data_IF_172880050739
#
_entry.id   IF_172880050739
#
_cell.length_a   1.000
_cell.length_b   1.000
_cell.length_c   1.000
_cell.angle_alpha   90.00
_cell.angle_beta   90.00
_cell.angle_gamma   90.00
#
_symmetry.space_group_name_H-M   'P 1'
#
loop_
_entity.id
_entity.type
_entity.pdbx_description
1 polymer ?
#
# COMPACT_ATOMS: atom_id res chain seq x y z
N UNK A 1 -35.07 31.33 -57.36
CA UNK A 1 -34.07 32.33 -57.01
C UNK A 1 -33.55 33.13 -58.24
N UNK A 2 -33.23 34.24 -58.43
CA UNK A 2 -32.20 34.89 -58.58
C UNK A 2 -30.69 34.76 -58.00
N UNK A 3 -29.45 35.19 -58.38
CA UNK A 3 -28.07 35.22 -57.71
C UNK A 3 -28.13 36.51 -56.85
N UNK A 4 -29.09 37.58 -56.93
CA UNK A 4 -28.94 38.77 -56.48
C UNK A 4 -29.84 37.85 -55.05
N UNK A 5 -30.37 37.32 -54.78
CA UNK A 5 -31.82 37.07 -53.67
C UNK A 5 -30.66 36.24 -53.01
N UNK A 6 -29.93 35.31 -53.44
CA UNK A 6 -29.05 34.02 -52.87
C UNK A 6 -27.79 35.13 -51.75
N UNK A 7 -27.24 36.07 -52.62
CA UNK A 7 -25.98 37.13 -51.97
C UNK A 7 -26.45 38.06 -50.80
N UNK A 8 -27.98 38.45 -51.34
CA UNK A 8 -28.89 38.99 -50.23
C UNK A 8 -28.73 38.28 -48.69
N UNK A 9 -29.33 36.89 -48.56
CA UNK A 9 -29.40 36.15 -48.22
C UNK A 9 -28.25 35.73 -46.91
N UNK A 10 -27.34 35.61 -48.07
CA UNK A 10 -25.33 35.66 -47.55
C UNK A 10 -24.98 36.85 -46.57
N UNK A 11 -25.66 37.99 -46.88
CA UNK A 11 -25.11 39.08 -46.84
C UNK A 11 -25.73 39.42 -45.22
N UNK A 12 -27.24 39.25 -44.95
CA UNK A 12 -27.61 39.17 -44.07
C UNK A 12 -27.86 37.94 -43.13
N UNK A 13 -27.29 36.83 -43.06
CA UNK A 13 -26.96 35.75 -42.50
C UNK A 13 -25.34 36.03 -41.85
N UNK A 14 -24.22 36.88 -42.50
CA UNK A 14 -23.38 37.22 -41.64
C UNK A 14 -23.56 38.03 -40.82
N UNK A 15 -24.29 39.09 -41.18
CA UNK A 15 -25.00 40.33 -40.48
C UNK A 15 -25.21 39.77 -39.43
N UNK A 16 -26.37 38.89 -38.97
CA UNK A 16 -26.56 37.95 -37.76
C UNK A 16 -25.45 37.41 -36.83
N UNK A 17 -24.54 36.73 -37.85
CA UNK A 17 -23.64 35.93 -37.33
C UNK A 17 -22.81 36.99 -36.38
N UNK A 18 -22.62 37.66 -37.05
CA UNK A 18 -21.60 39.21 -36.82
C UNK A 18 -22.48 39.69 -35.23
N UNK A 19 -23.31 40.03 -35.64
CA UNK A 19 -24.25 40.92 -34.10
C UNK A 19 -24.08 39.43 -33.18
N UNK A 20 -24.81 38.82 -33.67
CA UNK A 20 -24.46 37.50 -32.35
C UNK A 20 -23.06 37.20 -31.81
N UNK A 21 -22.24 37.56 -32.08
CA UNK A 21 -20.83 37.08 -31.71
C UNK A 21 -20.32 38.55 -31.34
N UNK A 22 -21.15 39.27 -31.43
CA UNK A 22 -20.73 40.99 -30.86
C UNK A 22 -21.56 40.58 -29.29
N UNK A 23 -22.82 40.14 -29.02
CA UNK A 23 -23.77 40.17 -28.12
C UNK A 23 -23.17 39.10 -26.78
N UNK A 24 -22.64 37.75 -27.85
CA UNK A 24 -21.68 37.00 -26.69
C UNK A 24 -20.18 37.67 -25.68
N UNK A 25 -19.58 37.97 -27.12
CA UNK A 25 -18.60 38.91 -26.82
C UNK A 25 -18.83 39.54 -25.27
N UNK A 26 -20.19 40.30 -25.61
CA UNK A 26 -20.28 41.23 -24.48
C UNK A 26 -20.99 40.40 -23.00
N UNK A 27 -21.88 40.08 -23.38
CA UNK A 27 -21.95 38.93 -22.01
C UNK A 27 -20.49 37.86 -21.38
N UNK A 28 -19.92 37.24 -22.26
CA UNK A 28 -18.50 37.23 -21.69
C UNK A 28 -17.78 38.19 -20.71
N UNK A 29 -17.81 39.28 -21.58
CA UNK A 29 -17.15 40.50 -20.81
C UNK A 29 -17.55 40.83 -19.70
N UNK A 30 -18.63 40.75 -19.38
CA UNK A 30 -19.81 40.87 -18.28
C UNK A 30 -19.35 40.03 -17.40
N UNK A 31 -19.56 38.73 -17.81
CA UNK A 31 -19.44 37.74 -16.88
C UNK A 31 -17.83 37.79 -16.14
N UNK A 32 -16.98 38.12 -17.16
CA UNK A 32 -15.26 37.90 -16.83
C UNK A 32 -15.48 39.28 -15.45
N UNK A 33 -16.04 40.19 -15.88
CA UNK A 33 -15.94 41.44 -14.83
C UNK A 33 -16.56 41.00 -13.61
N UNK A 34 -17.51 40.43 -13.41
CA UNK A 34 -17.68 39.48 -12.19
C UNK A 34 -17.71 38.60 -11.70
N UNK A 35 -16.86 37.80 -12.55
CA UNK A 35 -15.70 36.85 -11.91
C UNK A 35 -15.10 37.29 -11.29
N UNK A 36 -13.70 38.26 -11.73
CA UNK A 36 -12.78 38.86 -11.22
C UNK A 36 -12.47 38.93 -9.88
N UNK A 37 -13.64 39.50 -9.19
CA UNK A 37 -13.69 39.85 -7.95
C UNK A 37 -14.03 38.83 -7.38
N UNK A 38 -14.61 37.47 -7.56
CA UNK A 38 -14.61 36.41 -6.81
C UNK A 38 -12.63 35.57 -6.42
N UNK A 39 -12.70 35.31 -7.95
CA UNK A 39 -11.24 34.92 -7.97
C UNK A 39 -9.92 35.52 -7.10
N UNK A 40 -10.22 37.00 -6.93
CA UNK A 40 -9.30 37.49 -5.91
C UNK A 40 -9.98 37.57 -4.74
N UNK A 41 -10.87 37.33 -4.30
CA UNK A 41 -11.26 37.07 -3.04
C UNK A 41 -10.98 35.67 -3.07
N UNK A 42 -10.70 34.12 -3.37
CA UNK A 42 -10.45 33.13 -3.23
C UNK A 42 -8.96 33.24 -3.13
N UNK A 43 -8.08 33.70 -3.83
CA UNK A 43 -6.49 34.13 -3.67
C UNK A 43 -6.45 34.92 -2.45
N UNK A 44 -6.79 35.68 -1.65
CA UNK A 44 -7.01 36.56 -0.65
C UNK A 44 -7.44 35.07 0.54
N UNK A 45 -8.05 34.43 0.75
CA UNK A 45 -8.84 33.40 1.40
C UNK A 45 -7.68 32.36 1.37
N UNK A 46 -7.19 32.22 0.23
CA UNK A 46 -5.46 30.94 0.61
C UNK A 46 -4.62 31.33 0.64
N UNK A 47 -4.13 32.96 0.85
CA UNK A 47 -3.28 33.92 1.33
C UNK A 47 -3.49 33.42 3.28
N UNK A 48 -4.61 34.14 3.70
CA UNK A 48 -5.23 33.69 5.14
C UNK A 48 -5.08 32.32 5.60
N UNK A 49 -5.29 31.46 4.80
CA UNK A 49 -5.27 29.77 4.81
C UNK A 49 -3.83 29.50 5.82
N UNK A 50 -2.77 30.12 5.01
CA UNK A 50 -1.88 29.49 4.67
C UNK A 50 -0.73 30.26 6.25
N UNK A 51 -1.34 31.67 5.74
CA UNK A 51 -0.74 32.47 7.08
C UNK A 51 -1.25 31.58 8.54
N UNK A 52 -2.73 31.07 8.46
CA UNK A 52 -2.82 30.72 9.51
C UNK A 52 -2.89 28.91 10.08
N UNK A 53 -2.38 28.93 9.15
CA UNK A 53 -1.32 26.94 9.09
C UNK A 53 -0.23 27.06 9.39
N UNK A 54 0.80 28.22 9.03
CA UNK A 54 1.67 28.67 9.45
C UNK A 54 2.10 29.34 10.90
N UNK A 55 1.03 29.99 11.33
CA UNK A 55 1.05 30.23 12.55
C UNK A 55 0.73 29.00 13.61
N UNK A 56 -0.17 28.18 13.17
CA UNK A 56 -0.67 26.98 13.42
C UNK A 56 0.49 25.81 14.12
N UNK A 57 1.73 25.68 13.01
CA UNK A 57 2.71 25.16 13.00
C UNK A 57 3.67 25.38 14.00
N UNK A 58 3.53 26.80 13.99
CA UNK A 58 4.92 27.74 14.99
C UNK A 58 3.82 27.71 16.72
N UNK A 59 3.08 27.72 16.91
CA UNK A 59 1.98 27.17 17.79
C UNK A 59 2.69 26.14 18.79
N UNK A 60 2.36 24.70 17.51
CA UNK A 60 2.72 23.63 17.60
C UNK A 60 4.22 23.31 18.12
N UNK A 61 5.03 24.20 17.29
CA UNK A 61 6.45 24.08 17.60
C UNK A 61 7.13 24.59 18.88
N UNK A 62 6.04 25.43 19.01
CA UNK A 62 6.46 26.18 20.40
C UNK A 62 5.80 25.45 21.98
N UNK A 63 5.02 25.04 21.25
CA UNK A 63 4.13 24.28 22.59
C UNK A 63 5.24 22.89 22.55
N UNK A 64 5.45 22.43 21.78
CA UNK A 64 6.28 21.09 21.89
C UNK A 64 7.62 21.08 22.36
N UNK A 65 7.94 22.89 22.14
CA UNK A 65 10.12 23.22 22.53
C UNK A 65 9.80 23.32 24.19
N UNK A 66 8.54 23.41 24.48
CA UNK A 66 8.43 23.97 25.90
C UNK A 66 7.98 22.74 26.82
N UNK A 67 6.74 21.87 26.07
CA UNK A 67 6.89 20.79 27.06
C UNK A 67 7.91 19.83 26.76
N UNK A 68 9.30 19.82 25.85
CA UNK A 68 10.03 19.23 25.96
C UNK A 68 11.58 19.85 26.54
N UNK A 69 11.44 20.87 27.00
CA UNK A 69 12.04 22.17 27.38
C UNK A 69 12.74 21.65 28.91
N UNK A 70 11.61 21.08 29.57
CA UNK A 70 12.67 20.91 30.86
C UNK A 70 13.61 19.63 31.19
N UNK A 71 13.89 18.57 30.19
CA UNK A 71 14.16 17.39 30.53
C UNK A 71 15.81 16.96 29.92
N UNK A 72 16.07 18.04 28.94
CA UNK A 72 17.45 18.05 28.15
C UNK A 72 18.46 18.06 29.61
N UNK A 73 18.66 18.67 30.30
CA UNK A 73 19.60 18.85 31.72
C UNK A 73 19.71 17.34 32.56
N UNK A 74 18.50 16.65 32.43
CA UNK A 74 18.60 15.00 32.87
C UNK A 74 18.80 13.91 31.86
N UNK A 75 18.44 14.67 30.68
CA UNK A 75 18.55 13.78 29.50
C UNK A 75 20.15 12.66 29.56
N UNK A 76 20.95 13.06 29.91
CA UNK A 76 22.74 12.75 29.48
C UNK A 76 22.14 11.32 31.40
N UNK A 77 21.56 11.45 32.09
CA UNK A 77 21.77 11.15 33.27
C UNK A 77 20.27 10.03 33.49
N UNK A 78 19.22 10.19 33.23
CA UNK A 78 18.01 9.63 32.75
C UNK A 78 18.59 8.21 31.69
N UNK A 79 19.36 8.87 30.66
CA UNK A 79 19.76 8.04 29.47
C UNK A 79 21.18 6.94 29.83
N UNK A 80 21.70 7.29 30.74
CA UNK A 80 22.93 6.93 31.56
C UNK A 80 22.72 5.40 32.43
N UNK A 81 21.29 6.60 33.45
CA UNK A 81 20.41 5.03 34.30
C UNK A 81 19.44 4.37 33.35
N UNK A 82 18.80 4.72 32.42
CA UNK A 82 17.93 3.49 31.68
C UNK A 82 18.88 2.38 31.01
N UNK A 83 20.18 2.81 30.48
CA UNK A 83 21.06 1.61 29.71
C UNK A 83 21.32 0.96 31.04
N UNK A 84 22.28 1.48 32.01
CA UNK A 84 22.45 0.80 33.38
C UNK A 84 21.23 0.04 33.78
N UNK A 85 20.32 -0.05 33.98
CA UNK A 85 19.23 -0.49 34.58
C UNK A 85 18.45 -1.47 33.55
N UNK A 86 18.69 -1.67 32.44
CA UNK A 86 18.24 -2.21 31.58
C UNK A 86 19.29 -3.42 31.07
N UNK A 87 20.47 -3.24 30.57
CA UNK A 87 21.89 -4.04 31.18
C UNK A 87 21.43 -4.98 32.05
N UNK A 88 21.51 -4.49 33.22
CA UNK A 88 21.60 -5.32 34.82
C UNK A 88 19.94 -6.13 34.56
N UNK A 89 19.30 -5.70 33.89
CA UNK A 89 17.78 -6.52 34.25
C UNK A 89 18.23 -7.99 32.79
N UNK A 90 18.81 -7.27 31.60
CA UNK A 90 18.73 -8.22 30.56
C UNK A 90 20.06 -9.25 30.99
N UNK A 91 21.01 -8.85 31.46
CA UNK A 91 21.60 -10.11 32.10
C UNK A 91 21.21 -10.86 33.39
N UNK A 92 20.64 -10.21 34.40
CA UNK A 92 19.18 -11.01 35.20
C UNK A 92 18.75 -11.88 34.50
N UNK A 93 18.17 -11.67 33.26
CA UNK A 93 16.81 -12.68 32.72
C UNK A 93 17.83 -13.60 31.94
N UNK A 94 19.06 -13.10 31.41
CA UNK A 94 19.55 -14.20 30.87
C UNK A 94 20.53 -15.15 31.83
N UNK A 95 20.76 -14.74 32.99
CA UNK A 95 21.29 -15.76 33.97
C UNK A 95 20.67 -16.36 34.71
N UNK A 96 18.84 -15.99 34.60
CA UNK A 96 18.58 -16.81 35.77
C UNK A 96 16.60 -17.20 35.54
N UNK A 97 16.56 -16.97 34.21
CA UNK A 97 15.56 -17.19 33.12
C UNK A 97 16.03 -18.37 31.90
N UNK A 98 15.33 -19.50 32.33
CA UNK A 98 15.52 -20.72 30.82
C UNK A 98 14.89 -19.90 29.61
N UNK A 99 15.96 -20.21 28.71
CA UNK A 99 15.45 -20.03 27.57
C UNK A 99 13.48 -19.50 27.18
N UNK A 100 13.17 -20.44 27.42
CA UNK A 100 11.54 -20.23 27.35
C UNK A 100 10.73 -19.29 27.73
N UNK A 101 10.88 -19.51 28.97
CA UNK A 101 10.91 -17.88 30.03
C UNK A 101 10.65 -16.79 29.16
N UNK A 102 12.30 -16.79 28.65
CA UNK A 102 12.72 -15.60 27.73
C UNK A 102 12.20 -15.58 26.88
N UNK A 103 11.41 -16.44 25.96
CA UNK A 103 10.93 -16.25 24.84
C UNK A 103 9.63 -15.44 24.90
N UNK A 104 8.94 -16.20 25.88
CA UNK A 104 7.73 -15.51 26.31
C UNK A 104 7.59 -14.47 26.84
N UNK A 105 8.57 -14.06 27.53
CA UNK A 105 8.78 -12.32 27.33
C UNK A 105 8.86 -11.84 26.85
N UNK A 106 9.73 -12.10 25.64
CA UNK A 106 10.31 -11.34 24.36
C UNK A 106 8.88 -11.30 23.48
N UNK A 107 8.02 -11.90 23.81
CA UNK A 107 6.77 -12.59 23.00
C UNK A 107 5.80 -11.11 23.35
N UNK A 108 5.93 -11.14 24.64
CA UNK A 108 5.06 -10.44 25.46
C UNK A 108 5.41 -8.48 24.98
N UNK A 109 6.69 -8.20 24.87
CA UNK A 109 7.29 -6.99 24.17
C UNK A 109 6.42 -6.63 23.02
N UNK A 110 6.62 -7.90 21.89
CA UNK A 110 6.15 -7.45 20.58
C UNK A 110 4.64 -7.55 20.44
N UNK A 111 3.98 -8.21 21.46
CA UNK A 111 2.84 -8.12 22.35
C UNK A 111 2.08 -6.94 22.31
N UNK A 112 2.64 -6.12 23.09
CA UNK A 112 2.54 -4.74 23.87
C UNK A 112 3.05 -3.42 23.21
N UNK A 113 3.80 -3.63 22.05
CA UNK A 113 3.66 -2.75 21.23
C UNK A 113 2.32 -2.64 20.27
N UNK A 114 1.77 -3.19 20.35
CA UNK A 114 0.53 -3.06 19.27
C UNK A 114 -0.48 -2.28 19.75
N UNK A 115 -0.64 -1.27 18.66
CA UNK A 115 -1.95 -0.18 18.90
C UNK A 115 -3.10 -0.73 19.28
N UNK A 116 -3.96 -0.14 19.59
CA UNK A 116 -5.58 -0.49 19.94
C UNK A 116 -6.07 -1.34 18.69
N UNK A 117 -5.79 -0.64 17.17
CA UNK A 117 -6.03 -1.48 16.34
C UNK A 117 -5.21 -2.87 16.15
N UNK A 118 -4.22 -3.38 16.69
CA UNK A 118 -3.83 -4.61 17.06
C UNK A 118 -2.58 -4.35 15.62
N UNK A 119 -1.86 -3.24 15.33
CA UNK A 119 -0.88 -3.25 14.48
C UNK A 119 0.29 -2.90 15.76
N UNK A 120 1.26 -3.85 14.96
CA UNK A 120 2.91 -3.65 15.65
C UNK A 120 3.81 -2.57 15.21
N UNK A 121 3.12 -0.97 15.32
CA UNK A 121 3.63 0.10 14.54
C UNK A 121 4.83 0.28 14.92
N UNK A 122 5.67 0.06 15.75
CA UNK A 122 6.86 0.27 15.95
C UNK A 122 8.10 -0.76 14.79
N UNK A 123 7.51 -2.16 14.63
CA UNK A 123 8.30 -2.55 14.27
C UNK A 123 7.75 -2.62 12.77
N UNK A 124 6.96 -2.42 12.24
CA UNK A 124 6.07 -1.22 10.81
C UNK A 124 7.05 -0.44 10.76
N UNK A 125 7.08 0.79 11.68
CA UNK A 125 8.02 1.79 11.25
C UNK A 125 9.39 1.26 11.22
N UNK A 126 10.09 0.33 12.19
CA UNK A 126 11.54 0.50 11.75
C UNK A 126 11.58 -0.32 10.36
N UNK A 127 10.92 -1.21 9.63
CA UNK A 127 11.18 -1.95 8.53
C UNK A 127 10.48 -0.52 7.35
N UNK A 128 10.03 0.12 7.89
CA UNK A 128 9.61 1.57 6.86
C UNK A 128 10.56 2.27 7.07
N UNK A 129 11.58 2.62 7.88
CA UNK A 129 12.29 3.58 8.64
C UNK A 129 13.88 3.17 7.39
N UNK A 130 13.62 2.58 7.31
CA UNK A 130 15.01 2.09 6.05
C UNK A 130 14.74 2.39 4.76
N UNK A 131 13.70 3.11 4.66
CA UNK A 131 13.41 3.73 3.08
C UNK A 131 13.96 5.75 3.04
N UNK A 132 14.93 5.61 2.13
CA UNK A 132 15.50 7.22 2.05
C UNK A 132 14.18 8.21 1.89
N UNK A 133 13.17 8.19 2.26
CA UNK A 133 12.01 9.22 2.04
C UNK A 133 11.53 9.38 2.80
N UNK A 134 11.53 8.89 3.92
CA UNK A 134 10.79 8.74 5.12
C UNK A 134 11.58 9.04 6.14
N UNK A 135 12.38 9.70 6.12
CA UNK A 135 13.15 11.00 6.83
C UNK A 135 12.82 12.06 7.57
N UNK A 136 11.18 11.96 7.40
CA UNK A 136 10.43 13.38 7.98
C UNK A 136 9.95 12.78 9.24
N UNK A 137 10.37 11.58 9.64
CA UNK A 137 10.29 10.89 11.53
C UNK A 137 12.13 10.82 11.82
N UNK A 138 12.79 11.84 11.42
CA UNK A 138 13.95 11.59 11.62
C UNK A 138 14.73 11.69 13.06
N UNK A 139 13.79 11.49 13.87
CA UNK A 139 14.34 11.04 15.31
C UNK A 139 14.07 9.88 15.61
N UNK A 140 13.46 8.64 14.75
CA UNK A 140 12.64 7.51 15.20
C UNK A 140 13.94 6.44 14.55
N UNK A 141 15.16 6.76 14.38
CA UNK A 141 16.17 5.76 14.15
C UNK A 141 16.02 5.07 15.24
N UNK A 142 15.82 5.40 16.82
CA UNK A 142 15.99 4.87 18.03
C UNK A 142 15.33 3.77 18.11
N UNK A 143 16.01 2.73 17.58
CA UNK A 143 15.44 1.16 17.97
C UNK A 143 15.16 1.66 20.07
N UNK A 144 13.62 0.77 19.94
CA UNK A 144 13.27 0.45 21.50
C UNK A 144 14.35 -0.04 22.28
N UNK A 145 14.61 0.83 23.45
CA UNK A 145 15.66 0.53 24.31
C UNK A 145 15.50 -1.02 24.22
N UNK A 146 14.58 -1.74 24.87
CA UNK A 146 14.72 -3.45 24.88
C UNK A 146 14.70 -4.06 24.23
N UNK A 147 15.30 -3.45 22.31
CA UNK A 147 15.59 -4.38 21.17
C UNK A 147 17.37 -3.69 21.38
N UNK A 148 17.69 -2.40 21.78
CA UNK A 148 19.18 -1.57 21.50
C UNK A 148 20.49 -2.62 21.80
N UNK A 149 21.55 -2.95 21.44
CA UNK A 149 22.15 -3.35 21.84
C UNK A 149 23.01 -2.84 23.04
N UNK A 150 23.03 -1.68 22.73
CA UNK A 150 23.76 -0.67 23.84
C UNK A 150 22.81 -0.97 25.26
N UNK A 151 21.52 -0.78 25.16
CA UNK A 151 20.64 -1.21 25.84
C UNK A 151 20.55 -2.24 27.28
N UNK A 152 20.55 -3.35 25.59
CA UNK A 152 20.04 -4.91 26.38
C UNK A 152 21.56 -5.44 26.02
N UNK A 153 22.31 -5.20 25.55
CA UNK A 153 24.02 -6.51 25.08
C UNK A 153 22.62 -6.85 23.84
N UNK A 154 24.07 -7.39 22.98
CA UNK A 154 23.96 -8.24 21.66
C UNK A 154 22.97 -9.48 21.92
N UNK A 155 23.46 -10.19 23.26
CA UNK A 155 22.91 -11.34 23.40
C UNK A 155 21.30 -11.46 23.53
N UNK A 156 21.22 -10.88 24.15
CA UNK A 156 19.42 -10.35 24.68
C UNK A 156 18.54 -9.49 23.51
N UNK A 157 19.38 -8.81 22.88
CA UNK A 157 18.75 -7.89 21.76
C UNK A 157 18.66 -8.87 20.72
N UNK A 158 19.50 -10.00 20.56
CA UNK A 158 19.54 -11.04 19.69
C UNK A 158 18.29 -11.86 19.58
N UNK A 159 17.64 -12.86 21.23
CA UNK A 159 16.93 -13.44 21.33
C UNK A 159 15.92 -12.67 21.04
N UNK A 160 15.19 -11.14 21.64
CA UNK A 160 14.39 -10.70 21.30
C UNK A 160 13.90 -10.32 19.52
N UNK A 161 15.00 -10.07 18.98
CA UNK A 161 14.48 -10.22 17.16
C UNK A 161 14.48 -11.71 17.30
N UNK A 162 14.90 -12.80 17.14
CA UNK A 162 14.31 -14.16 17.22
C UNK A 162 12.93 -14.19 17.24
N UNK A 163 13.04 -13.91 18.96
CA UNK A 163 11.52 -14.46 19.03
C UNK A 163 10.50 -13.62 18.60
N UNK A 164 10.71 -11.92 17.33
CA UNK A 164 9.90 -11.44 16.88
C UNK A 164 9.68 -12.43 15.13
N UNK A 165 10.59 -12.86 14.85
CA UNK A 165 10.63 -13.74 13.30
C UNK A 165 10.06 -15.09 13.70
N UNK A 166 10.27 -15.64 14.85
CA UNK A 166 9.64 -17.08 15.49
C UNK A 166 8.16 -16.89 16.01
N UNK A 167 7.38 -15.65 16.50
CA UNK A 167 6.54 -15.75 16.89
C UNK A 167 5.43 -16.09 16.17
N UNK A 168 5.94 -15.58 14.31
CA UNK A 168 5.18 -15.78 13.74
C UNK A 168 4.15 -14.52 13.08
N UNK A 169 4.21 -14.49 11.92
CA UNK A 169 3.12 -13.23 11.81
C UNK A 169 1.83 -13.20 12.62
N UNK A 170 1.66 -12.83 13.35
CA UNK A 170 0.46 -12.43 14.05
C UNK A 170 -0.32 -11.39 13.17
N UNK A 171 -1.37 -11.53 12.82
CA UNK A 171 -2.33 -10.71 11.68
C UNK A 171 -1.87 -9.03 11.07
N UNK A 172 -0.95 -8.91 12.11
CA UNK A 172 -0.31 -7.13 12.03
C UNK A 172 1.50 -7.36 11.21
N UNK A 173 1.48 -8.60 10.77
CA UNK A 173 3.23 -8.63 11.00
C UNK A 173 2.79 -8.87 9.07
N UNK A 174 3.05 -8.40 8.24
CA UNK A 174 2.38 -8.74 6.68
C UNK A 174 3.50 -7.96 5.33
N UNK A 175 4.33 -9.16 4.61
CA UNK A 175 5.52 -8.39 3.67
C UNK A 175 3.93 -7.48 2.54
N UNK A 176 4.13 -6.42 2.48
CA UNK A 176 3.41 -5.90 1.80
C UNK A 176 4.15 -5.45 0.16
N UNK A 177 3.19 -6.28 -0.30
CA UNK A 177 4.18 -6.93 -2.11
C UNK A 177 4.78 -7.56 -2.34
N UNK A 178 5.02 -8.70 -2.73
CA UNK A 178 5.65 -9.61 -3.22
C UNK A 178 7.45 -9.06 -3.67
N UNK A 179 7.78 -7.48 -3.82
CA UNK A 179 8.88 -7.14 -4.10
C UNK A 179 9.74 -7.05 -2.84
N UNK A 180 9.08 -7.30 -1.71
CA UNK A 180 9.53 -6.83 -0.37
C UNK A 180 9.95 -8.34 0.35
N UNK A 181 9.80 -9.59 -0.15
CA UNK A 181 9.84 -11.00 0.44
C UNK A 181 11.69 -10.96 0.59
N UNK A 182 12.27 -10.37 -0.60
CA UNK A 182 13.70 -10.48 -0.70
C UNK A 182 14.08 -9.78 0.76
N UNK A 183 13.87 -8.38 0.89
CA UNK A 183 14.29 -7.76 1.60
C UNK A 183 13.87 -8.28 3.36
N UNK A 184 12.82 -8.94 3.51
CA UNK A 184 12.03 -9.64 4.40
C UNK A 184 13.31 -10.30 5.01
N UNK A 185 13.61 -11.31 4.17
CA UNK A 185 14.44 -12.52 4.37
C UNK A 185 15.73 -12.74 4.52
N UNK A 186 16.21 -11.28 3.84
CA UNK A 186 18.12 -10.58 3.91
C UNK A 186 18.83 -9.63 4.59
N UNK A 187 17.67 -8.84 4.75
CA UNK A 187 18.18 -7.42 5.39
C UNK A 187 18.11 -7.74 6.95
N UNK A 188 18.99 -6.90 7.39
CA UNK A 188 19.06 -6.96 8.73
C UNK A 188 18.78 -5.74 9.67
N UNK A 189 17.50 -5.42 9.30
CA UNK A 189 16.28 -3.96 9.27
C UNK A 189 17.14 -3.73 10.82
N UNK A 190 17.68 -4.45 11.53
CA UNK A 190 18.12 -4.16 13.35
C UNK A 190 19.49 -3.92 13.45
N UNK A 191 20.07 -4.02 12.05
CA UNK A 191 21.59 -4.21 12.64
C UNK A 191 22.31 -4.81 13.32
N UNK A 192 21.95 -5.98 14.19
CA UNK A 192 22.75 -6.53 15.09
C UNK A 192 23.08 -7.88 14.84
N UNK A 193 23.42 -8.17 13.58
CA UNK A 193 23.91 -9.20 12.98
C UNK A 193 23.48 -10.08 12.60
N UNK A 194 21.87 -10.00 12.49
CA UNK A 194 20.68 -10.87 12.59
C UNK A 194 20.67 -11.70 11.02
N UNK A 195 20.67 -12.95 11.42
CA UNK A 195 20.03 -13.43 9.64
C UNK A 195 18.58 -14.00 9.37
N UNK A 196 17.63 -13.41 8.98
CA UNK A 196 15.99 -13.09 9.17
C UNK A 196 15.64 -14.87 8.40
N UNK A 197 16.53 -14.61 7.58
CA UNK A 197 16.24 -16.80 6.47
C UNK A 197 16.92 -17.73 7.37
N UNK A 198 17.12 -17.65 8.46
CA UNK A 198 17.73 -18.65 9.48
C UNK A 198 16.85 -18.85 10.36
N UNK A 199 15.69 -17.92 10.91
CA UNK A 199 14.96 -18.23 12.10
C UNK A 199 13.48 -17.76 11.74
N UNK A 200 12.97 -17.35 10.12
CA UNK A 200 11.87 -17.24 9.84
C UNK A 200 10.84 -18.78 9.91
N UNK A 201 9.75 -18.77 10.90
CA UNK A 201 8.66 -19.98 11.16
C UNK A 201 7.58 -19.78 10.20
N UNK A 202 6.79 -18.27 10.08
CA UNK A 202 6.00 -17.88 9.50
C UNK A 202 6.07 -17.15 8.31
N UNK A 203 5.50 -16.42 7.67
CA UNK A 203 5.40 -15.60 6.91
C UNK A 203 4.44 -15.14 5.95
N UNK A 204 3.88 -13.92 5.93
CA UNK A 204 2.15 -13.64 5.64
C UNK A 204 2.78 -12.78 4.52
N UNK A 205 2.59 -12.73 3.10
CA UNK A 205 2.73 -12.03 2.37
C UNK A 205 1.25 -11.65 1.33
N UNK A 206 0.87 -10.24 1.48
CA UNK A 206 -0.01 -9.62 1.46
C UNK A 206 0.31 -9.08 -0.39
N UNK A 207 0.06 -9.60 -1.14
CA UNK A 207 0.17 -9.30 -2.44
C UNK A 207 -1.22 -8.57 -3.49
N UNK A 208 -1.26 -7.13 -3.16
CA UNK A 208 -1.94 -6.63 -4.05
C UNK A 208 -2.08 -6.91 -5.70
N UNK A 209 -2.80 -7.27 -6.53
CA UNK A 209 -2.78 -7.96 -7.60
C UNK A 209 -2.84 -7.14 -8.63
N UNK A 210 -3.33 -6.14 -8.15
CA UNK A 210 -3.66 -5.16 -9.39
C UNK A 210 -2.69 -4.44 -9.46
N UNK A 211 -1.38 -4.16 -8.36
CA UNK A 211 0.18 -4.00 -8.54
C UNK A 211 0.84 -4.40 -9.20
N UNK A 212 0.98 -5.36 -9.34
CA UNK A 212 1.78 -6.81 -9.91
C UNK A 212 1.90 -6.37 -11.28
N UNK A 213 1.74 -5.04 -12.44
CA UNK A 213 1.66 -4.98 -13.32
C UNK A 213 2.72 -4.48 -13.92
N UNK A 214 3.18 -4.79 -15.28
CA UNK A 214 4.47 -4.45 -15.99
C UNK A 214 4.61 -3.29 -16.38
N UNK A 215 3.32 -2.60 -16.87
CA UNK A 215 3.12 -0.67 -16.70
C UNK A 215 2.96 -0.45 -15.46
N UNK A 216 3.59 0.92 -14.96
CA UNK A 216 3.50 1.53 -13.87
C UNK A 216 2.72 3.10 -13.85
N UNK A 217 2.87 3.32 -14.93
CA UNK A 217 2.37 4.60 -15.84
C UNK A 217 2.59 4.86 -17.23
N UNK A 218 0.87 4.84 -16.97
CA UNK A 218 0.01 5.55 -18.18
C UNK A 218 0.70 6.91 -18.56
N UNK A 219 1.74 6.73 -19.38
CA UNK A 219 2.56 7.70 -20.20
C UNK A 219 1.81 8.96 -21.31
N UNK A 220 0.60 8.38 -21.22
CA UNK A 220 -0.60 9.99 -21.07
C UNK A 220 -1.29 10.17 -20.34
N UNK A 221 -0.53 11.31 -20.00
CA UNK A 221 -1.44 12.32 -18.91
C UNK A 221 -2.63 12.23 -19.09
N UNK A 222 -3.26 11.73 -17.46
CA UNK A 222 -4.89 11.11 -17.40
C UNK A 222 -5.60 12.07 -17.50
N UNK A 223 -5.40 13.33 -17.22
CA UNK A 223 -6.74 14.28 -18.05
C UNK A 223 -6.59 14.64 -19.05
N UNK A 224 -5.92 14.33 -20.10
CA UNK A 224 -6.14 13.75 -21.59
C UNK A 224 -7.41 12.77 -22.15
N UNK A 225 -8.95 13.42 -22.28
CA UNK A 225 -9.79 12.78 -23.13
C UNK A 225 -10.07 12.19 -23.92
N UNK A 226 -8.48 11.46 -24.56
CA UNK A 226 -8.33 10.67 -25.41
C UNK A 226 -6.89 9.67 -25.20
N UNK A 227 -6.84 9.24 -24.27
CA UNK A 227 -5.73 8.06 -24.19
C UNK A 227 -6.31 6.74 -24.70
N UNK A 228 -5.42 5.99 -25.49
CA UNK A 228 -5.83 4.92 -25.81
C UNK A 228 -5.22 4.17 -25.40
N UNK A 229 -5.22 2.81 -24.46
CA UNK A 229 -4.89 2.07 -24.27
C UNK A 229 -4.08 0.71 -25.20
N UNK A 230 -3.40 -0.14 -25.51
CA UNK A 230 -3.76 -1.00 -26.24
C UNK A 230 -3.92 -2.25 -25.47
N UNK A 231 -4.01 -3.54 -26.16
CA UNK A 231 -4.97 -4.93 -25.20
C UNK A 231 -3.33 -5.17 -24.25
N UNK A 232 -1.97 -5.28 -24.85
CA UNK A 232 -1.26 -4.98 -24.04
C UNK A 232 -0.93 -3.99 -22.97
N UNK A 233 -1.68 -3.27 -22.75
CA UNK A 233 -1.04 -2.20 -21.54
C UNK A 233 -2.38 -2.50 -20.27
N UNK A 234 -3.46 -3.23 -21.14
CA UNK A 234 -4.99 -3.97 -20.76
C UNK A 234 -4.39 -5.10 -20.07
N UNK A 235 -3.31 -6.29 -20.23
CA UNK A 235 -2.33 -7.10 -20.02
C UNK A 235 -1.14 -6.82 -19.79
N UNK A 236 -0.67 -7.01 -18.77
CA UNK A 236 -0.82 -8.43 -17.74
C UNK A 236 0.59 -8.34 -17.00
N UNK A 237 0.11 -9.12 -15.77
CA UNK A 237 0.96 -9.13 -14.44
C UNK A 237 3.11 -9.01 -15.01
N UNK A 238 3.38 -8.75 -14.19
CA UNK A 238 4.64 -8.69 -14.60
C UNK A 238 5.18 -10.34 -14.02
N UNK A 239 4.74 -11.30 -14.59
CA UNK A 239 4.89 -12.34 -13.72
C UNK A 239 6.58 -12.91 -13.90
N UNK A 240 7.06 -13.00 -14.31
CA UNK A 240 8.79 -12.90 -13.98
C UNK A 240 9.36 -12.15 -12.94
N UNK A 241 8.84 -10.58 -13.02
CA UNK A 241 9.38 -9.89 -11.37
C UNK A 241 8.46 -11.00 -10.02
N UNK A 242 7.46 -11.06 -10.44
CA UNK A 242 6.40 -12.04 -9.56
C UNK A 242 7.21 -13.48 -9.29
N UNK A 243 7.34 -14.04 -9.96
CA UNK A 243 7.75 -15.01 -9.88
C UNK A 243 9.10 -14.98 -9.19
N UNK A 244 10.24 -14.39 -9.66
CA UNK A 244 11.52 -13.72 -8.95
C UNK A 244 11.27 -13.65 -7.24
N UNK A 245 10.23 -12.94 -6.98
CA UNK A 245 9.95 -12.42 -6.12
C UNK A 245 9.67 -13.27 -5.11
N UNK A 246 8.93 -14.32 -5.60
CA UNK A 246 8.31 -15.01 -4.43
C UNK A 246 9.25 -16.31 -4.23
N UNK A 247 10.31 -16.57 -5.99
CA UNK A 247 11.34 -17.87 -5.63
C UNK A 247 12.75 -17.20 -3.97
N UNK A 248 12.37 -15.84 -3.88
CA UNK A 248 13.35 -15.23 -2.81
C UNK A 248 12.95 -16.62 -1.35
N UNK A 249 11.19 -17.18 -1.44
CA UNK A 249 11.19 -17.83 -0.21
C UNK A 249 12.42 -19.08 -0.18
N UNK A 250 13.02 -19.17 -0.94
CA UNK A 250 13.68 -20.52 -0.85
C UNK A 250 14.77 -20.27 -0.51
N UNK A 251 15.20 -18.87 -0.39
CA UNK A 251 16.31 -18.83 0.83
C UNK A 251 16.25 -18.89 1.98
N UNK A 252 14.68 -19.07 2.70
CA UNK A 252 14.47 -19.91 3.74
C UNK A 252 15.23 -21.34 4.06
N UNK A 253 15.54 -20.98 4.95
CA UNK A 253 17.03 -22.54 5.40
C UNK A 253 16.20 -23.39 5.77
N UNK A 254 15.15 -23.23 6.87
CA UNK A 254 14.31 -24.57 7.25
C UNK A 254 12.75 -24.18 6.92
N UNK A 255 12.53 -25.40 5.89
CA UNK A 255 10.91 -25.15 5.21
C UNK A 255 10.29 -26.03 5.83
N UNK A 256 10.74 -26.80 6.82
CA UNK A 256 10.18 -28.34 7.93
C UNK A 256 9.24 -27.21 8.73
N UNK A 257 7.64 -27.35 8.09
CA UNK A 257 6.36 -26.53 9.18
C UNK A 257 6.87 -25.09 9.12
N UNK A 258 7.55 -24.62 7.89
CA UNK A 258 7.42 -23.03 7.73
C UNK A 258 5.92 -22.84 7.44
N UNK A 259 5.09 -21.98 7.64
CA UNK A 259 4.06 -21.87 7.30
C UNK A 259 4.25 -20.21 6.40
N UNK A 260 3.72 -20.50 4.75
CA UNK A 260 3.49 -19.32 4.29
C UNK A 260 2.00 -18.84 4.27
N UNK A 261 1.32 -17.98 4.62
CA UNK A 261 0.17 -17.22 4.19
C UNK A 261 0.36 -16.74 3.21
N UNK A 262 -0.17 -16.42 1.50
CA UNK A 262 -0.02 -15.53 0.28
C UNK A 262 -1.46 -15.02 0.28
N UNK A 263 -1.68 -13.91 0.34
CA UNK A 263 -2.70 -13.05 0.91
C UNK A 263 -3.28 -12.07 -0.82
N UNK A 264 -3.65 -12.93 -1.40
CA UNK A 264 -4.14 -12.08 -2.53
C UNK A 264 -5.19 -11.06 -2.68
N UNK A 265 -4.90 -10.01 -3.03
CA UNK A 265 -6.22 -9.03 -2.92
C UNK A 265 -6.30 -8.17 -4.62
N UNK A 266 -8.16 -8.41 -4.32
CA UNK A 266 -8.16 -7.50 -5.84
C UNK A 266 -9.14 -6.32 -5.89
N UNK A 267 -9.10 -5.50 -6.38
CA UNK A 267 -10.21 -4.46 -6.35
C UNK A 267 -10.82 -4.47 -7.74
N UNK A 268 -10.58 -4.61 -8.54
CA UNK A 268 -11.56 -5.08 -9.67
C UNK A 268 -11.33 -6.66 -10.41
N UNK A 269 -12.31 -7.53 -10.01
CA UNK A 269 -12.27 -9.34 -10.40
C UNK A 269 -11.91 -9.51 -11.61
N UNK A 270 -10.38 -10.04 -11.88
CA UNK A 270 -10.40 -10.26 -13.14
C UNK A 270 -9.51 -11.60 -12.85
N UNK A 271 -10.05 -12.63 -13.52
CA UNK A 271 -9.94 -13.71 -13.61
C UNK A 271 -8.79 -13.97 -14.55
N UNK A 272 -8.55 -13.94 -15.83
CA UNK A 272 -7.09 -13.89 -16.51
C UNK A 272 -5.96 -13.49 -16.02
N UNK A 273 -5.97 -12.41 -14.84
CA UNK A 273 -5.00 -11.83 -14.09
C UNK A 273 -4.96 -12.88 -12.98
N UNK A 274 -5.55 -13.35 -12.48
CA UNK A 274 -5.68 -14.68 -11.04
C UNK A 274 -4.69 -15.64 -11.81
N UNK A 275 -5.31 -16.06 -13.07
CA UNK A 275 -4.52 -16.71 -13.67
C UNK A 275 -2.77 -16.72 -13.53
N UNK A 276 -2.60 -15.47 -14.52
CA UNK A 276 -1.11 -15.40 -14.38
C UNK A 276 -0.39 -15.04 -13.01
N UNK A 277 -0.95 -14.67 -12.29
CA UNK A 277 -0.60 -15.24 -10.58
C UNK A 277 -0.46 -16.37 -9.88
N UNK A 278 -1.61 -17.43 -10.29
CA UNK A 278 -1.18 -18.14 -9.83
C UNK A 278 -0.53 -19.47 -10.41
N UNK A 279 -0.10 -18.99 -12.05
CA UNK A 279 1.00 -19.45 -12.57
C UNK A 279 2.36 -18.44 -12.38
N UNK A 280 2.64 -17.73 -11.73
CA UNK A 280 3.76 -16.88 -11.50
C UNK A 280 4.23 -17.67 -10.59
N UNK A 281 3.46 -17.49 -8.92
CA UNK A 281 3.65 -18.21 -7.77
C UNK A 281 3.94 -19.55 -7.82
N UNK A 282 3.04 -20.44 -8.92
CA UNK A 282 2.67 -21.90 -8.67
C UNK A 282 4.43 -22.73 -8.25
N UNK A 283 5.42 -22.41 -9.01
CA UNK A 283 7.03 -23.18 -8.71
C UNK A 283 6.96 -22.89 -7.19
N UNK A 284 6.91 -21.73 -6.69
CA UNK A 284 7.02 -21.68 -5.10
C UNK A 284 6.05 -22.25 -4.07
N UNK A 285 4.82 -21.99 -4.99
CA UNK A 285 4.34 -22.92 -3.99
C UNK A 285 4.63 -24.25 -3.76
N UNK A 286 4.66 -25.17 -4.93
CA UNK A 286 4.85 -27.07 -4.84
C UNK A 286 6.31 -26.81 -4.35
N UNK A 287 7.10 -26.15 -4.83
CA UNK A 287 8.42 -26.85 -4.33
C UNK A 287 8.99 -26.20 -2.45
N UNK A 288 8.10 -25.18 -2.22
CA UNK A 288 8.02 -24.91 -0.71
C UNK A 288 6.80 -26.40 0.11
N UNK A 289 5.77 -26.67 -0.91
CA UNK A 289 5.30 -27.66 0.08
C UNK A 289 5.65 -28.88 0.17
N UNK A 290 6.61 -29.36 -1.09
CA UNK A 290 7.40 -30.60 -1.23
C UNK A 290 8.09 -30.63 -0.11
N UNK A 291 8.84 -29.30 0.45
CA UNK A 291 9.86 -29.36 1.38
C UNK A 291 9.52 -29.33 2.58
N UNK A 292 8.15 -29.59 2.62
CA UNK A 292 7.23 -29.83 4.32
C UNK A 292 6.85 -28.24 4.73
N UNK A 293 6.95 -27.31 3.96
CA UNK A 293 6.05 -26.27 4.16
C UNK A 293 4.64 -26.10 4.40
N UNK A 294 3.51 -25.57 4.44
CA UNK A 294 2.27 -25.13 5.10
C UNK A 294 1.69 -24.30 4.53
N UNK A 295 1.60 -24.24 3.17
CA UNK A 295 0.83 -23.28 2.84
C UNK A 295 -0.40 -22.88 2.24
N UNK A 296 -0.75 -21.39 2.26
CA UNK A 296 -2.50 -20.82 2.46
C UNK A 296 -2.29 -20.14 1.44
N UNK A 297 -3.00 -20.22 0.44
CA UNK A 297 -2.80 -19.20 -0.45
C UNK A 297 -4.30 -19.07 -0.44
N UNK A 298 -4.84 -17.13 -0.30
CA UNK A 298 -6.35 -16.73 -0.50
C UNK A 298 -6.54 -15.73 -1.04
N UNK A 299 -7.36 -15.61 -1.93
CA UNK A 299 -8.12 -14.42 -2.45
C UNK A 299 -9.12 -13.70 -1.64
N UNK A 300 -9.41 -12.34 -1.43
CA UNK A 300 -10.05 -11.29 -1.18
C UNK A 300 -10.66 -10.14 -2.04
N UNK A 301 -11.48 -10.00 -1.88
CA UNK A 301 -12.24 -8.70 -3.09
C UNK A 301 -12.20 -7.55 -1.98
N UNK A 302 -11.66 -6.47 -2.23
CA UNK A 302 -11.78 -5.00 -1.53
C UNK A 302 -12.34 -3.82 -2.12
N UNK A 303 -13.29 -4.39 -2.86
CA UNK A 303 -14.45 -3.28 -3.71
C UNK A 303 -13.03 -1.96 -4.14
N UNK A 304 -13.77 -1.28 -4.19
CA UNK A 304 -13.48 0.36 -5.32
C UNK A 304 -12.24 0.93 -3.56
N UNK A 305 -11.64 1.62 -3.99
CA UNK A 305 -10.42 2.66 -3.76
C UNK A 305 -11.06 3.89 -3.13
N UNK A 306 -12.10 4.06 -3.44
CA UNK A 306 -12.27 5.99 -2.78
C UNK A 306 -13.23 5.22 -1.39
N UNK A 307 -13.34 4.32 -0.98
CA UNK A 307 -14.07 4.18 0.19
C UNK A 307 -13.24 3.96 1.44
N UNK A 308 -11.80 4.15 1.42
CA UNK A 308 -10.86 3.76 2.02
C UNK A 308 -10.26 5.18 1.89
N UNK A 309 -9.61 6.22 1.34
CA UNK A 309 -9.90 7.45 1.52
C UNK A 309 -10.85 8.47 2.73
N UNK A 310 -12.06 7.77 2.60
CA UNK A 310 -12.87 8.83 3.63
C UNK A 310 -12.66 8.44 5.34
N UNK A 311 -11.77 8.01 5.24
CA UNK A 311 -11.14 7.55 6.84
C UNK A 311 -12.11 6.19 7.61
N UNK A 312 -12.37 5.80 6.80
CA UNK A 312 -12.49 4.15 7.27
C UNK A 312 -11.19 3.12 7.30
N UNK A 313 -11.20 3.02 8.83
CA UNK A 313 -10.21 2.76 9.47
C UNK A 313 -10.08 1.24 8.45
N UNK A 314 -9.32 0.91 7.68
CA UNK A 314 -9.34 -0.39 7.08
C UNK A 314 -10.39 -1.39 6.58
N UNK A 315 -10.02 -2.56 6.65
CA UNK A 315 -10.65 -3.55 6.27
C UNK A 315 -11.31 -4.08 7.59
N UNK A 316 -12.25 -3.28 8.37
CA UNK A 316 -13.07 -3.50 9.35
C UNK A 316 -14.59 -3.91 9.70
N UNK A 317 -15.15 -3.53 9.08
CA UNK A 317 -16.53 -4.49 8.84
C UNK A 317 -17.38 -4.14 7.01
N UNK A 318 -16.19 -4.27 6.44
CA UNK A 318 -16.80 -4.75 5.07
C UNK A 318 -16.83 -6.24 4.87
N UNK A 319 -17.77 -7.19 4.86
CA UNK A 319 -17.69 -8.42 4.57
C UNK A 319 -17.33 -8.95 3.24
N UNK A 320 -15.70 -8.84 3.65
CA UNK A 320 -14.84 -8.87 2.31
C UNK A 320 -15.13 -10.44 1.97
N UNK A 321 -15.66 -10.55 0.48
CA UNK A 321 -15.63 -11.64 -0.23
C UNK A 321 -13.91 -12.45 -0.46
N UNK A 322 -14.20 -13.66 -0.04
CA UNK A 322 -13.16 -14.71 0.76
C UNK A 322 -12.95 -15.98 -0.07
N UNK A 323 -11.56 -16.20 -0.29
CA UNK A 323 -11.86 -17.69 -0.76
C UNK A 323 -10.53 -17.68 -0.56
N UNK A 324 -10.41 -19.17 0.22
CA UNK A 324 -9.45 -20.34 0.18
C UNK A 324 -9.09 -20.69 -1.19
N UNK A 325 -7.77 -20.65 -1.89
CA UNK A 325 -7.59 -21.27 -3.07
C UNK A 325 -6.31 -21.90 -2.97
N UNK A 326 -5.96 -22.88 -2.11
CA UNK A 326 -4.84 -24.02 -1.97
C UNK A 326 -4.75 -24.83 -2.61
N UNK A 327 -6.03 -25.69 -3.17
CA UNK A 327 -6.48 -26.68 -4.23
C UNK A 327 -6.33 -25.72 -5.74
N UNK A 328 -5.90 -24.97 -6.43
CA UNK A 328 -6.16 -24.38 -7.25
C UNK A 328 -4.88 -25.08 -7.84
N UNK A 329 -3.79 -24.98 -7.21
CA UNK A 329 -2.74 -25.49 -7.87
C UNK A 329 -2.92 -26.69 -8.11
N UNK A 330 -3.65 -27.72 -7.59
CA UNK A 330 -3.59 -29.09 -8.38
C UNK A 330 -4.33 -29.11 -9.27
N UNK A 331 -5.62 -27.75 -9.68
CA UNK A 331 -6.78 -28.35 -10.88
C UNK A 331 -6.39 -28.03 -12.04
N UNK A 332 -6.68 -28.52 -13.29
CA UNK A 332 -6.56 -27.67 -14.38
C UNK A 332 -7.10 -26.27 -14.31
N UNK A 333 -6.98 -25.76 -15.51
CA UNK A 333 -6.91 -24.30 -15.65
C UNK A 333 -8.32 -23.97 -15.79
N UNK A 334 -9.05 -24.72 -16.75
CA UNK A 334 -9.72 -24.62 -16.85
C UNK A 334 -11.27 -24.89 -15.80
N UNK A 335 -10.90 -26.15 -15.04
CA UNK A 335 -11.26 -26.63 -13.58
C UNK A 335 -11.52 -25.48 -12.36
N UNK A 336 -10.33 -24.57 -12.03
CA UNK A 336 -10.46 -23.63 -11.17
C UNK A 336 -11.01 -22.43 -11.33
N UNK A 337 -10.77 -22.07 -12.92
CA UNK A 337 -11.70 -20.94 -13.38
C UNK A 337 -12.99 -21.29 -13.21
N UNK A 338 -13.61 -22.51 -13.66
CA UNK A 338 -15.07 -22.90 -13.79
C UNK A 338 -15.44 -22.60 -11.80
N UNK A 339 -14.80 -23.02 -11.15
CA UNK A 339 -15.23 -23.30 -9.58
C UNK A 339 -14.91 -21.47 -8.82
N UNK A 340 -13.96 -20.46 -9.46
CA UNK A 340 -14.12 -19.05 -9.38
C UNK A 340 -15.40 -18.83 -9.67
N UNK A 341 -15.08 -19.00 -11.13
CA UNK A 341 -16.74 -18.43 -11.49
C UNK A 341 -18.07 -18.76 -10.93
N UNK A 342 -18.12 -19.65 -10.45
CA UNK A 342 -19.13 -20.19 -10.03
C UNK A 342 -19.33 -19.85 -8.00
N UNK A 343 -17.97 -19.24 -7.59
CA UNK A 343 -18.08 -18.96 -6.27
C UNK A 343 -18.63 -17.09 -6.51
N UNK A 344 -18.39 -16.58 -7.61
CA UNK A 344 -18.42 -14.77 -7.85
C UNK A 344 -20.24 -15.18 -8.26
N UNK A 345 -20.41 -16.48 -8.64
CA UNK A 345 -22.10 -16.08 -9.16
C UNK A 345 -22.76 -16.15 -8.32
N UNK A 346 -22.48 -16.85 -6.92
CA UNK A 346 -23.17 -17.13 -5.62
C UNK A 346 -23.12 -16.08 -4.66
N UNK A 347 -21.86 -15.58 -4.85
CA UNK A 347 -21.48 -13.80 -4.22
C UNK A 347 -22.51 -12.92 -4.51
N UNK A 348 -22.52 -12.75 -6.11
CA UNK A 348 -23.39 -11.97 -6.56
C UNK A 348 -25.04 -12.31 -6.58
N UNK A 349 -25.63 -13.37 -6.56
CA UNK A 349 -26.57 -12.99 -5.98
C UNK A 349 -27.01 -12.72 -4.36
N UNK A 350 -26.16 -12.85 -3.53
CA UNK A 350 -26.13 -12.72 -2.31
C UNK A 350 -25.55 -10.61 -1.86
N UNK A 351 -25.65 -10.09 -3.18
CA UNK A 351 -25.11 -8.75 -3.22
C UNK A 351 -23.70 -8.16 -2.80
N UNK A 352 -22.93 -9.33 -2.66
CA UNK A 352 -21.49 -8.79 -1.97
C UNK A 352 -20.62 -8.55 -2.63
N UNK A 353 -20.99 -8.74 -4.13
CA UNK A 353 -19.82 -7.69 -5.44
C UNK A 353 -20.85 -6.88 -5.80
N UNK A 354 -20.60 -5.67 -6.16
CA UNK A 354 -21.61 -4.85 -7.32
C UNK A 354 -21.31 -5.29 -8.49
N UNK A 355 -22.42 -5.15 -9.23
CA UNK A 355 -22.64 -5.65 -10.54
C UNK A 355 -21.85 -5.05 -11.55
N UNK A 356 -21.18 -3.79 -11.53
CA UNK A 356 -20.32 -3.56 -11.64
C UNK A 356 -18.88 -3.57 -12.06
N UNK A 357 -18.51 -4.62 -10.69
CA UNK A 357 -17.15 -5.23 -10.61
C UNK A 357 -16.76 -6.11 -10.97
N UNK A 358 -18.37 -7.32 -11.58
CA UNK A 358 -18.21 -7.95 -12.41
C UNK A 358 -17.59 -8.70 -13.67
N UNK A 359 -16.99 -6.98 -14.07
CA UNK A 359 -17.48 -7.19 -15.56
C UNK A 359 -15.71 -7.54 -16.64
N UNK A 360 -15.37 -8.62 -15.68
CA UNK A 360 -13.72 -9.06 -16.08
C UNK A 360 -12.98 -10.08 -16.03
N UNK A 361 -14.48 -10.80 -16.46
CA UNK A 361 -14.65 -12.54 -16.61
C UNK A 361 -13.83 -12.85 -17.98
N UNK A 362 -12.98 -12.67 -18.61
CA UNK A 362 -12.25 -13.16 -19.89
C UNK A 362 -12.65 -12.47 -21.26
N UNK A 363 -13.70 -12.25 -21.65
CA UNK A 363 -14.45 -11.66 -22.61
C UNK A 363 -14.41 -10.24 -22.43
N UNK A 364 -14.26 -9.50 -23.71
CA UNK A 364 -13.66 -7.77 -23.76
C UNK A 364 -15.87 -7.56 -23.22
N UNK A 365 -15.93 -6.97 -22.47
CA UNK A 365 -17.32 -7.04 -21.73
C UNK A 365 -17.58 -5.00 -22.79
N UNK A 366 -18.57 -5.39 -23.12
CA UNK A 366 -19.13 -3.94 -23.64
C UNK A 366 -19.51 -2.94 -22.50
N UNK A 367 -18.64 -3.01 -21.21
CA UNK A 367 -18.54 -1.71 -20.49
C UNK A 367 -19.01 -0.60 -20.77
N UNK A 368 -19.88 -0.04 -20.44
CA UNK A 368 -19.79 1.32 -20.57
C UNK A 368 -19.23 2.46 -20.43
N UNK A 369 -18.55 2.06 -18.99
CA UNK A 369 -17.52 2.63 -18.43
C UNK A 369 -16.45 3.09 -19.56
N UNK A 370 -16.18 4.39 -19.51
CA UNK A 370 -14.61 4.15 -20.66
C UNK A 370 -14.05 3.24 -20.62
N UNK A 371 -13.17 2.44 -21.29
CA UNK A 371 -11.77 1.31 -20.75
C UNK A 371 -10.97 2.08 -20.31
N UNK A 372 -10.93 3.62 -20.85
CA UNK A 372 -10.17 4.46 -20.36
C UNK A 372 -10.21 4.96 -19.08
N UNK A 373 -11.39 5.22 -17.92
CA UNK A 373 -11.72 5.11 -16.58
C UNK A 373 -10.92 4.18 -16.04
N UNK A 374 -11.50 2.29 -16.56
CA UNK A 374 -11.01 1.46 -15.65
C UNK A 374 -9.54 1.78 -16.06
N UNK A 375 -8.89 1.83 -17.29
CA UNK A 375 -7.52 1.47 -17.26
C UNK A 375 -6.67 2.48 -16.02
N UNK A 376 -7.60 3.77 -15.91
CA UNK A 376 -7.37 4.74 -14.82
C UNK A 376 -7.31 4.63 -13.57
N UNK A 377 -8.36 3.99 -13.41
CA UNK A 377 -8.67 3.78 -12.19
C UNK A 377 -8.02 2.16 -11.62
N UNK A 378 -7.08 1.61 -12.06
CA UNK A 378 -6.19 1.35 -12.04
C UNK A 378 -4.81 1.78 -11.58
N UNK A 379 -4.48 2.59 -11.80
CA UNK A 379 -3.57 3.57 -11.27
C UNK A 379 -3.72 4.03 -9.82
N UNK A 380 -3.19 4.00 -8.82
CA UNK A 380 -3.38 5.08 -7.63
C UNK A 380 -3.70 6.36 -8.35
N UNK A 381 -5.11 7.23 -7.67
CA UNK A 381 -5.37 8.88 -7.80
C UNK A 381 -3.68 9.49 -7.95
N UNK A 382 -3.25 10.46 -8.46
CA UNK A 382 -2.37 11.28 -8.91
C UNK A 382 -1.38 11.32 -7.80
N UNK A 383 0.18 10.93 -7.91
CA UNK A 383 1.05 10.72 -6.39
C UNK A 383 0.69 11.69 -5.29
N UNK A 384 -0.27 12.92 -5.60
CA UNK A 384 -0.96 13.82 -5.11
C UNK A 384 -1.72 13.20 -4.13
N UNK A 385 -2.80 12.50 -4.42
CA UNK A 385 -3.51 11.82 -3.93
C UNK A 385 -3.68 10.38 -3.23
N UNK A 386 -2.14 10.08 -3.41
CA UNK A 386 -1.83 8.76 -2.13
C UNK A 386 -1.76 9.13 -0.91
N UNK A 387 -2.20 8.40 0.01
CA UNK A 387 -1.94 8.54 1.57
C UNK A 387 -0.74 8.63 1.80
N UNK A 388 -0.56 10.06 2.33
CA UNK A 388 1.25 10.10 2.78
C UNK A 388 1.49 9.32 2.91
N UNK A 389 2.18 8.27 3.54
CA UNK A 389 2.48 6.96 4.17
C UNK A 389 3.05 6.41 2.48
N UNK A 390 1.91 6.02 1.35
CA UNK A 390 1.91 5.42 -0.09
C UNK A 390 2.57 6.51 -0.52
N UNK A 391 2.61 7.77 -0.46
CA UNK A 391 2.97 8.81 -1.44
C UNK A 391 4.76 8.70 -1.13
N UNK A 392 5.37 8.69 0.13
CA UNK A 392 6.57 8.45 0.57
C UNK A 392 7.04 6.96 0.20
N UNK A 393 6.25 5.85 0.21
CA UNK A 393 6.66 4.89 -0.70
C UNK A 393 6.81 4.84 -2.59
N UNK A 394 6.21 5.66 -2.62
CA UNK A 394 6.08 6.05 -4.36
C UNK A 394 7.40 6.67 -4.72
N UNK A 395 7.76 7.72 -4.35
CA UNK A 395 8.74 8.84 -4.11
C UNK A 395 10.23 8.01 -3.67
N UNK A 396 10.17 7.15 -3.09
CA UNK A 396 11.10 6.34 -3.19
C UNK A 396 11.68 5.32 -4.57
N UNK A 397 10.76 4.65 -5.01
CA UNK A 397 10.91 4.04 -6.26
C UNK A 397 11.65 4.68 -7.09
N UNK A 398 11.06 5.81 -7.62
CA UNK A 398 12.09 6.94 -8.34
C UNK A 398 12.91 7.25 -8.45
N UNK A 399 13.29 7.10 -7.52
CA UNK A 399 15.11 7.41 -6.98
C UNK A 399 16.10 6.40 -7.21
N UNK A 400 15.26 5.04 -7.43
CA UNK A 400 16.84 3.85 -7.58
C UNK A 400 16.96 3.58 -9.39
N UNK A 401 16.94 4.63 -9.79
CA UNK A 401 17.66 4.28 -11.89
C UNK A 401 17.95 4.99 -11.80
#
# INVERSE_FOLDING_TARGET
MTTNDLARDCEQAYRELCASKAKAHEVLSTWRSSITPVDDRIRELKAQQDELTAKKAAMVAEEAAAMFKPCSQFQTAVDAYSKAWNLRFADAMQTKLPAELREMVYNFLWEGSKDAAGKNDEAAALWYATHPGLSVYEDRHVLPHWIDTAHVGPATAFEIIQAWYRAGNTPGHRVYGPQNIEKFLCDDVFHIGFHPSTEVRSVVVYCMVDRCRLSRVCKHNRRRSGCQHTASERSYTNQAELQRCFDSLFKIKNKNQLVVRIELTQCYIRIGVMEEVLKSIGHAYRTLREAGAILTVTWSYCGKWGDWERGYSGPKDCDHLYMKMDSYFDLSVEQWRADFRSFLDHSLADHLVDDEDKVFLDELTTCTTSHNDFVHSMWFGDEDEMPPFEKDLLDCYNLAW
#
